data_IF_090681638143
#
_entry.id   IF_090681638143
#
_cell.length_a   1.000
_cell.length_b   1.000
_cell.length_c   1.000
_cell.angle_alpha   90.00
_cell.angle_beta   90.00
_cell.angle_gamma   90.00
#
_symmetry.space_group_name_H-M   'P 1'
#
loop_
_entity.id
_entity.type
_entity.pdbx_description
1 polymer ?
#
# COMPACT_ATOMS: atom_id res chain seq x y z
N UNK A 1 25.10 -1.39 -1.20
CA UNK A 1 23.84 -1.58 -0.98
C UNK A 1 23.58 -2.66 -0.47
N UNK A 2 22.41 -3.05 0.50
CA UNK A 2 22.28 -4.55 1.27
C UNK A 2 21.63 -5.20 0.02
N UNK A 3 21.97 -6.63 0.00
CA UNK A 3 21.72 -7.78 -0.74
C UNK A 3 19.91 -7.84 -0.48
N UNK A 4 19.32 -6.89 0.14
CA UNK A 4 17.70 -6.98 -0.05
C UNK A 4 17.44 -5.76 -1.06
N UNK A 5 17.81 -4.57 -0.87
CA UNK A 5 18.16 -3.55 -1.88
C UNK A 5 17.61 -4.04 -3.12
N UNK A 6 19.16 -4.59 -3.68
CA UNK A 6 19.50 -5.24 -4.84
C UNK A 6 18.30 -6.38 -5.32
N UNK A 7 17.62 -6.98 -4.31
CA UNK A 7 16.72 -8.13 -4.99
C UNK A 7 15.39 -7.49 -5.20
N UNK A 8 15.14 -6.12 -4.38
CA UNK A 8 14.06 -5.42 -4.62
C UNK A 8 14.00 -4.78 -5.92
N UNK A 9 15.18 -4.10 -6.42
CA UNK A 9 15.55 -3.55 -7.18
C UNK A 9 15.50 -4.08 -8.53
N UNK A 10 16.17 -5.81 -8.78
CA UNK A 10 15.73 -6.62 -9.75
C UNK A 10 14.37 -6.92 -9.58
N UNK A 11 13.76 -7.53 -8.89
CA UNK A 11 12.40 -7.70 -8.54
C UNK A 11 11.54 -6.91 -9.03
N UNK A 12 11.46 -5.26 -9.25
CA UNK A 12 11.09 -4.44 -9.52
C UNK A 12 10.75 -4.75 -11.07
N UNK A 13 11.67 -5.05 -11.44
CA UNK A 13 11.45 -4.88 -13.33
C UNK A 13 10.52 -6.40 -13.69
N UNK A 14 10.52 -7.09 -12.44
CA UNK A 14 9.35 -8.02 -13.23
C UNK A 14 7.91 -8.08 -12.63
N UNK A 15 7.67 -6.96 -11.56
CA UNK A 15 6.63 -6.79 -10.65
C UNK A 15 5.91 -5.64 -11.31
N UNK A 16 6.73 -4.93 -11.78
CA UNK A 16 6.00 -3.75 -12.07
C UNK A 16 5.01 -3.57 -13.23
N UNK A 17 4.64 -4.21 -14.50
CA UNK A 17 4.03 -4.58 -15.37
C UNK A 17 2.88 -5.33 -14.70
N UNK A 18 3.19 -6.17 -13.28
CA UNK A 18 1.79 -7.06 -12.73
C UNK A 18 1.19 -6.45 -11.74
N UNK A 19 1.71 -4.47 -11.64
CA UNK A 19 1.40 -4.10 -10.69
C UNK A 19 -0.11 -2.95 -11.01
N UNK A 20 -0.68 -2.56 -10.40
CA UNK A 20 -2.13 -1.64 -10.38
C UNK A 20 -1.70 -1.24 -11.28
N UNK A 21 -2.35 -0.18 -12.28
CA UNK A 21 -1.90 1.28 -12.98
C UNK A 21 -0.86 1.12 -13.71
N UNK A 22 0.02 -0.50 -13.95
CA UNK A 22 1.18 -0.60 -15.21
C UNK A 22 0.42 0.12 -16.37
N UNK A 23 -0.62 0.16 -16.70
CA UNK A 23 -0.79 1.17 -18.05
C UNK A 23 -1.03 2.09 -17.82
N UNK A 24 -0.69 3.34 -16.37
CA UNK A 24 -1.23 4.73 -16.77
C UNK A 24 0.13 4.93 -16.48
N UNK A 25 0.55 6.22 -17.43
CA UNK A 25 2.11 6.59 -17.77
C UNK A 25 2.58 7.58 -16.31
N UNK A 26 1.62 8.37 -15.61
CA UNK A 26 2.08 8.88 -14.66
C UNK A 26 2.13 7.98 -13.42
N UNK A 27 1.83 6.90 -13.32
CA UNK A 27 1.83 6.34 -12.23
C UNK A 27 2.80 5.26 -12.27
N UNK A 28 3.51 5.16 -13.70
CA UNK A 28 4.77 4.04 -14.08
C UNK A 28 5.93 5.29 -13.90
N UNK A 29 6.00 6.47 -14.35
CA UNK A 29 7.04 7.30 -14.09
C UNK A 29 7.32 7.51 -12.69
N UNK A 30 6.09 7.98 -11.81
CA UNK A 30 6.08 8.11 -10.28
C UNK A 30 6.94 6.98 -9.68
N UNK A 31 6.19 5.68 -9.92
CA UNK A 31 7.32 4.47 -9.70
C UNK A 31 8.69 4.26 -10.11
N UNK A 32 8.91 4.87 -10.66
CA UNK A 32 10.55 4.68 -11.45
C UNK A 32 11.26 6.05 -11.30
N UNK A 33 10.69 7.23 -10.76
CA UNK A 33 10.99 8.33 -10.18
C UNK A 33 11.34 7.31 -8.59
N UNK A 34 10.55 7.09 -7.60
CA UNK A 34 10.75 6.76 -6.45
C UNK A 34 11.62 5.76 -6.28
N UNK A 35 12.11 4.70 -7.23
CA UNK A 35 12.94 3.52 -7.24
C UNK A 35 14.13 3.78 -7.61
N UNK A 36 14.54 5.17 -8.38
CA UNK A 36 15.51 5.37 -8.74
C UNK A 36 16.65 6.48 -7.53
N UNK A 37 15.57 6.98 -6.46
CA UNK A 37 15.97 7.55 -5.77
C UNK A 37 16.36 6.37 -4.32
N UNK A 38 15.23 5.41 -4.27
CA UNK A 38 15.53 4.61 -3.24
C UNK A 38 16.66 4.01 -3.69
N UNK A 39 17.04 3.15 -5.07
CA UNK A 39 18.60 3.11 -5.55
C UNK A 39 19.73 3.95 -5.17
N UNK A 40 19.60 4.99 -4.97
CA UNK A 40 20.75 6.17 -4.69
C UNK A 40 20.81 5.96 -3.35
N UNK A 41 19.68 6.19 -2.61
CA UNK A 41 20.10 6.24 -0.99
C UNK A 41 20.13 4.89 0.11
N UNK A 42 19.77 3.90 -0.77
CA UNK A 42 19.45 2.68 -0.10
C UNK A 42 18.51 2.74 1.17
N UNK A 43 18.89 1.64 1.81
CA UNK A 43 17.96 1.46 3.16
C UNK A 43 18.63 2.25 4.26
N UNK A 44 18.27 2.99 5.17
CA UNK A 44 18.75 3.29 6.25
C UNK A 44 20.12 3.35 7.26
N UNK A 45 20.59 3.43 8.03
CA UNK A 45 21.88 2.69 9.00
C UNK A 45 21.20 3.72 10.52
N UNK A 46 21.88 2.86 11.31
CA UNK A 46 22.14 3.50 12.81
C UNK A 46 22.73 4.59 12.53
N UNK A 47 23.56 5.07 11.63
CA UNK A 47 24.37 6.53 11.34
C UNK A 47 23.32 7.83 10.81
N UNK A 48 22.28 7.34 10.45
CA UNK A 48 21.13 8.10 10.00
C UNK A 48 20.34 8.44 11.44
N UNK A 49 21.02 9.81 11.78
CA UNK A 49 20.22 10.58 12.83
C UNK A 49 18.88 9.78 12.89
N UNK A 50 17.91 10.05 12.15
CA UNK A 50 16.12 9.94 12.47
C UNK A 50 16.40 8.20 12.74
N UNK A 51 16.98 7.09 12.22
CA UNK A 51 17.45 6.29 13.23
C UNK A 51 18.00 5.10 13.60
N UNK A 52 18.89 6.47 14.56
CA UNK A 52 20.31 5.70 15.46
C UNK A 52 20.32 4.98 16.03
N UNK A 53 18.60 5.17 17.00
CA UNK A 53 18.14 3.87 17.71
C UNK A 53 17.21 3.08 17.03
N UNK A 54 17.17 2.76 15.62
CA UNK A 54 16.45 1.74 15.22
C UNK A 54 17.41 0.74 14.32
N UNK A 55 17.49 0.12 14.70
CA UNK A 55 18.60 -1.32 13.69
C UNK A 55 17.91 -1.76 12.98
N UNK A 56 17.82 -1.77 11.78
CA UNK A 56 17.03 -2.43 10.68
C UNK A 56 17.58 -3.84 10.40
N UNK A 57 18.78 -3.88 10.78
CA UNK A 57 19.72 -5.29 10.36
C UNK A 57 18.73 -6.41 10.25
N UNK A 58 18.45 -6.48 11.36
CA UNK A 58 17.12 -7.85 11.29
C UNK A 58 16.22 -8.20 10.23
N UNK A 59 15.70 -7.24 9.91
CA UNK A 59 14.46 -6.87 9.11
C UNK A 59 15.05 -7.12 7.84
N UNK A 60 16.44 -6.59 6.96
CA UNK A 60 16.91 -6.29 5.94
C UNK A 60 17.57 -7.99 6.04
N UNK A 61 17.49 -8.56 6.56
CA UNK A 61 18.24 -9.95 6.15
C UNK A 61 16.73 -10.96 5.80
N UNK A 62 16.37 -10.55 5.79
CA UNK A 62 14.61 -11.45 5.29
C UNK A 62 14.77 -11.71 4.07
N UNK A 63 14.66 -12.85 3.64
CA UNK A 63 14.26 -13.23 2.28
C UNK A 63 12.70 -12.89 2.01
N UNK A 64 12.58 -11.99 1.31
CA UNK A 64 10.63 -11.24 1.19
C UNK A 64 10.51 -11.51 -0.18
N UNK A 65 9.27 -12.13 -0.26
CA UNK A 65 8.45 -12.69 -1.38
C UNK A 65 7.72 -11.16 -1.85
N UNK A 66 7.80 -10.58 -2.72
CA UNK A 66 6.32 -9.64 -3.64
C UNK A 66 5.45 -10.59 -3.71
N UNK A 67 4.13 -10.37 -2.93
CA UNK A 67 2.75 -10.91 -3.19
C UNK A 67 2.41 -9.99 -4.14
N UNK A 68 2.27 -10.71 -5.05
CA UNK A 68 1.33 -9.92 -6.59
C UNK A 68 -0.40 -10.56 -6.36
N UNK A 69 -0.41 -11.62 -5.57
CA UNK A 69 -2.01 -11.83 -5.72
C UNK A 69 -2.63 -11.74 -4.36
N UNK A 70 -3.85 -11.79 -4.06
CA UNK A 70 -4.25 -12.12 -2.53
C UNK A 70 -4.35 -13.66 -1.80
N UNK A 71 -4.62 -13.62 -0.61
CA UNK A 71 -4.58 -15.01 0.11
C UNK A 71 -6.07 -15.03 0.64
N UNK A 72 -6.70 -15.90 -0.66
CA UNK A 72 -8.46 -16.37 0.13
C UNK A 72 -8.54 -17.18 1.15
N UNK A 73 -7.70 -17.42 1.69
CA UNK A 73 -7.73 -18.84 2.60
C UNK A 73 -7.82 -17.83 4.31
N UNK A 74 -8.21 -16.82 4.72
CA UNK A 74 -8.15 -16.09 5.81
C UNK A 74 -9.90 -15.58 5.65
N UNK A 75 -10.51 -16.66 6.51
CA UNK A 75 -12.06 -16.48 7.05
C UNK A 75 -12.44 -15.04 7.71
N UNK A 76 -13.70 -14.86 7.98
CA UNK A 76 -14.11 -13.58 9.03
C UNK A 76 -13.94 -14.06 9.86
N UNK A 77 -13.95 -15.59 10.84
CA UNK A 77 -13.61 -15.96 12.39
C UNK A 77 -11.88 -15.69 12.35
N UNK A 78 -11.28 -15.41 11.30
CA UNK A 78 -9.73 -15.33 11.39
C UNK A 78 -9.36 -13.98 12.20
N UNK A 79 -10.26 -13.10 11.47
CA UNK A 79 -10.46 -11.08 11.26
C UNK A 79 -11.17 -10.47 12.46
N UNK A 80 -12.09 -11.29 12.98
CA UNK A 80 -13.29 -10.72 14.14
C UNK A 80 -12.55 -9.98 14.95
N UNK A 81 -11.69 -10.52 15.71
CA UNK A 81 -10.43 -9.79 16.69
C UNK A 81 -9.95 -8.70 16.16
N UNK A 82 -10.00 -8.18 15.09
CA UNK A 82 -9.27 -7.28 14.86
C UNK A 82 -10.52 -6.17 14.28
N UNK A 83 -11.57 -6.22 14.40
CA UNK A 83 -12.53 -5.31 13.86
C UNK A 83 -13.42 -4.69 14.90
N UNK A 84 -13.52 -3.29 14.59
CA UNK A 84 -13.97 -2.47 15.89
C UNK A 84 -15.89 -3.16 15.90
N UNK A 85 -15.90 -4.17 16.42
CA UNK A 85 -17.51 -5.14 16.41
C UNK A 85 -18.66 -4.42 16.67
N UNK A 86 -18.08 -2.96 17.72
CA UNK A 86 -19.27 -2.35 18.54
C UNK A 86 -19.64 -1.06 17.45
N UNK A 87 -18.87 -1.06 16.56
CA UNK A 87 -19.09 0.15 15.59
C UNK A 87 -19.25 -0.59 14.29
N UNK A 88 -20.90 0.33 13.86
CA UNK A 88 -21.56 -0.20 12.48
C UNK A 88 -20.37 1.07 11.50
N UNK A 89 -19.60 -0.09 10.40
CA UNK A 89 -18.48 0.90 9.93
C UNK A 89 -18.61 0.37 8.62
N UNK A 90 -18.20 1.19 7.66
CA UNK A 90 -17.91 0.76 6.08
C UNK A 90 -16.70 -0.08 6.29
N UNK A 91 -16.17 -1.36 5.93
CA UNK A 91 -15.22 -1.82 5.95
C UNK A 91 -14.15 -1.68 4.38
N UNK A 92 -12.70 -1.86 4.52
CA UNK A 92 -12.43 -2.43 3.41
C UNK A 92 -10.72 -2.91 4.42
N UNK A 93 -10.75 -4.58 3.92
CA UNK A 93 -9.53 -5.53 4.53
C UNK A 93 -8.80 -6.12 3.62
N UNK A 94 -7.97 -5.97 3.77
CA UNK A 94 -6.41 -5.87 3.15
C UNK A 94 -5.56 -7.43 3.80
N UNK A 95 -5.69 -8.52 2.94
CA UNK A 95 -4.67 -9.71 3.07
C UNK A 95 -3.55 -9.14 2.28
N UNK A 96 -2.40 -9.77 3.32
CA UNK A 96 -0.92 -9.33 2.48
C UNK A 96 -1.27 -8.31 1.84
N UNK A 97 -1.55 -7.03 1.93
CA UNK A 97 -1.61 -6.00 0.84
C UNK A 97 -2.59 -5.57 -0.18
N UNK A 98 -3.72 -7.07 -0.39
CA UNK A 98 -4.22 -7.35 -1.35
C UNK A 98 -5.75 -7.14 -0.80
N UNK A 99 -6.66 -6.65 -1.77
CA UNK A 99 -8.21 -6.82 -1.19
C UNK A 99 -8.92 -7.88 -1.18
N UNK A 100 -9.58 -7.55 -0.47
CA UNK A 100 -10.19 -8.75 0.56
C UNK A 100 -12.01 -8.60 0.07
N UNK A 101 -12.66 -8.55 -1.66
CA UNK A 101 -13.92 -7.78 -1.56
C UNK A 101 -14.57 -8.96 -0.29
N UNK A 102 -14.87 -10.14 0.00
CA UNK A 102 -15.47 -10.70 0.59
C UNK A 102 -15.76 -11.06 2.24
N UNK A 103 -14.34 -10.00 2.76
CA UNK A 103 -14.16 -9.65 4.72
C UNK A 103 -14.79 -8.19 4.18
N UNK A 104 -14.31 -7.38 2.81
CA UNK A 104 -15.11 -6.00 3.11
C UNK A 104 -16.65 -5.75 2.99
N UNK A 105 -17.20 -4.65 3.33
CA UNK A 105 -17.99 -3.85 2.93
C UNK A 105 -18.16 -2.40 2.90
N UNK A 106 -18.34 -1.83 1.23
CA UNK A 106 -18.00 -0.86 1.48
C UNK A 106 -18.64 0.19 0.54
N UNK A 107 -19.68 -0.54 0.50
CA UNK A 107 -21.31 0.01 -0.69
C UNK A 107 -21.51 1.18 -0.05
N UNK A 108 -21.48 2.11 -0.73
CA UNK A 108 -21.62 3.72 -0.51
C UNK A 108 -21.98 4.40 -1.56
N UNK A 109 -23.35 5.47 -1.64
CA UNK A 109 -24.05 6.21 -2.89
C UNK A 109 -23.04 7.85 -2.40
N UNK A 110 -23.06 8.45 -1.17
CA UNK A 110 -23.05 9.50 -1.03
C UNK A 110 -21.57 10.07 -1.23
N UNK A 111 -20.33 9.38 -1.23
CA UNK A 111 -19.01 9.63 -1.42
C UNK A 111 -18.48 8.48 -2.36
N UNK A 112 -16.91 8.54 -2.70
CA UNK A 112 -16.39 7.49 -3.06
C UNK A 112 -15.34 6.63 -2.61
N UNK A 113 -15.62 5.59 -2.34
CA UNK A 113 -14.94 4.15 -1.27
C UNK A 113 -14.68 3.67 -2.23
N UNK A 114 -13.25 3.09 -2.09
CA UNK A 114 -13.09 1.84 -3.32
C UNK A 114 -11.48 1.50 -2.78
N UNK A 115 -11.02 0.26 -3.73
CA UNK A 115 -9.56 0.05 -3.53
C UNK A 115 -8.59 1.27 -4.41
N UNK A 116 -7.57 1.31 -4.05
CA UNK A 116 -7.33 2.02 -4.78
C UNK A 116 -6.50 1.79 -6.53
N UNK A 117 -6.47 0.37 -6.35
CA UNK A 117 -6.48 -0.18 -7.50
C UNK A 117 -7.66 -0.32 -8.87
N UNK A 118 -8.85 0.18 -7.46
CA UNK A 118 -10.21 0.49 -8.55
C UNK A 118 -10.16 2.28 -8.71
N UNK A 119 -9.86 2.77 -8.32
CA UNK A 119 -9.50 4.06 -8.28
C UNK A 119 -8.83 4.63 -9.46
N UNK A 120 -7.65 3.59 -9.51
CA UNK A 120 -6.69 3.84 -10.76
C UNK A 120 -7.13 4.10 -12.32
N UNK A 121 -8.48 3.16 -11.77
CA UNK A 121 -8.96 2.91 -13.47
C UNK A 121 -10.51 4.00 -13.72
N UNK A 122 -10.86 4.38 -12.30
CA UNK A 122 -12.31 5.17 -12.23
C UNK A 122 -12.00 6.48 -12.02
N UNK A 123 -10.80 6.86 -11.63
CA UNK A 123 -10.73 8.14 -11.15
C UNK A 123 -8.68 8.79 -12.12
N UNK A 124 -8.84 8.53 -12.69
CA UNK A 124 -7.44 8.63 -12.78
C UNK A 124 -6.91 9.82 -12.86
N UNK A 125 -7.36 10.90 -13.13
CA UNK A 125 -7.40 12.59 -13.17
C UNK A 125 -6.94 12.89 -11.75
N UNK A 126 -7.79 12.86 -10.60
CA UNK A 126 -7.39 12.69 -9.39
C UNK A 126 -6.94 12.12 -8.85
N UNK A 127 -6.47 11.20 -9.37
CA UNK A 127 -5.31 9.81 -8.56
C UNK A 127 -3.83 10.90 -9.16
N UNK A 128 -3.54 11.63 -10.04
CA UNK A 128 -2.70 11.89 -11.12
C UNK A 128 -2.38 13.37 -10.22
N UNK A 129 -3.82 14.27 -9.80
CA UNK A 129 -3.33 14.87 -8.85
C UNK A 129 -2.77 15.05 -7.69
N UNK A 130 -3.67 14.14 -6.88
CA UNK A 130 -2.98 14.22 -5.53
C UNK A 130 -1.84 13.10 -4.89
N UNK A 131 -1.45 11.95 -6.15
CA UNK A 131 -1.16 11.08 -5.64
C UNK A 131 0.62 11.49 -5.35
N UNK A 132 1.60 11.16 -4.64
CA UNK A 132 2.77 11.32 -4.46
C UNK A 132 2.83 13.36 -3.86
N UNK A 133 1.91 14.05 -3.65
CA UNK A 133 2.07 15.27 -3.38
C UNK A 133 1.78 15.16 -1.66
N UNK A 134 1.00 14.10 -0.67
CA UNK A 134 1.46 14.57 0.34
C UNK A 134 2.40 14.14 1.17
N UNK A 135 3.27 12.62 0.39
CA UNK A 135 4.06 12.11 1.24
C UNK A 135 5.50 12.90 0.82
N UNK A 136 6.25 12.98 1.64
CA UNK A 136 7.72 13.59 1.72
C UNK A 136 8.57 12.74 0.60
N UNK A 137 8.96 13.16 -0.53
CA UNK A 137 10.14 12.84 -1.24
C UNK A 137 11.65 12.41 -0.71
N UNK A 138 12.26 11.35 -0.88
CA UNK A 138 13.27 11.36 -0.45
C UNK A 138 13.48 10.72 0.72
N UNK A 139 12.62 10.05 1.35
CA UNK A 139 12.68 9.24 2.68
C UNK A 139 12.09 7.93 1.92
N UNK A 140 13.15 6.91 2.26
CA UNK A 140 13.63 5.64 1.93
C UNK A 140 12.46 5.29 1.50
N UNK A 141 11.95 5.01 2.82
CA UNK A 141 10.63 3.90 3.21
C UNK A 141 9.60 4.07 2.26
N UNK A 142 9.50 5.68 2.00
CA UNK A 142 7.92 6.27 1.50
C UNK A 142 8.36 6.51 -0.51
N UNK A 143 9.87 6.23 -0.57
CA UNK A 143 9.90 6.17 -1.98
C UNK A 143 10.26 4.92 -2.48
N UNK A 144 10.45 3.50 -1.35
CA UNK A 144 10.08 2.29 -1.66
C UNK A 144 8.51 1.77 -1.52
N UNK A 145 8.14 2.28 -0.70
CA UNK A 145 6.88 2.12 -0.87
C UNK A 145 6.10 3.09 -2.29
N UNK A 146 6.35 4.23 -2.43
CA UNK A 146 5.98 4.67 -3.76
C UNK A 146 6.11 3.56 -5.60
N UNK A 147 7.20 2.91 -5.17
CA UNK A 147 8.26 2.37 -6.26
C UNK A 147 6.86 1.03 -6.19
N UNK A 148 6.69 0.34 -4.76
CA UNK A 148 5.84 -0.85 -5.31
C UNK A 148 4.53 -1.05 -4.75
N UNK A 149 3.85 0.48 -4.81
CA UNK A 149 2.43 0.71 -4.34
C UNK A 149 1.54 0.27 -4.90
N UNK A 150 0.87 -1.23 -4.79
CA UNK A 150 -0.26 -1.70 -5.72
C UNK A 150 -1.57 -1.45 -5.50
N UNK A 151 -1.86 -1.54 -4.25
CA UNK A 151 -3.44 -1.29 -3.63
C UNK A 151 -3.53 -0.86 -1.94
N UNK A 152 -4.81 -0.62 -1.52
CA UNK A 152 -4.56 0.43 -0.58
C UNK A 152 -6.14 0.54 -0.96
N UNK A 153 -6.45 1.89 0.56
CA UNK A 153 -7.68 2.54 0.55
C UNK A 153 -7.98 3.81 -0.44
N UNK A 154 -9.02 4.07 -0.90
CA UNK A 154 -9.04 5.13 -1.81
C UNK A 154 -10.63 5.63 -1.02
N UNK A 155 -10.47 7.32 -0.51
CA UNK A 155 -12.11 7.64 -0.08
C UNK A 155 -11.60 9.35 -0.73
N UNK A 156 -13.09 9.66 -1.39
CA UNK A 156 -13.18 11.00 -1.71
C UNK A 156 -14.22 11.10 -0.95
N UNK A 157 -14.03 12.16 -0.20
CA UNK A 157 -15.41 13.08 0.25
C UNK A 157 -15.29 14.32 -0.24
N UNK A 158 -16.15 14.98 -1.09
CA UNK A 158 -16.93 15.97 -2.03
C UNK A 158 -17.41 16.98 -1.16
N UNK A 159 -16.88 18.48 -1.35
CA UNK A 159 -17.90 19.36 -0.61
C UNK A 159 -18.92 19.08 -0.52
N UNK A 160 -19.98 19.70 0.86
CA UNK A 160 -21.38 19.46 1.32
C UNK A 160 -21.65 17.42 0.74
N UNK A 161 -20.55 16.58 1.48
CA UNK A 161 -21.16 15.64 1.31
C UNK A 161 -20.83 14.89 3.18
N UNK A 162 -21.45 14.16 3.61
CA UNK A 162 -20.95 13.81 5.01
C UNK A 162 -20.80 12.42 4.92
N UNK A 163 -20.38 11.87 5.77
CA UNK A 163 -19.61 10.30 5.51
C UNK A 163 -20.67 9.64 6.93
N UNK A 164 -21.28 9.40 7.31
CA UNK A 164 -22.73 8.85 8.26
C UNK A 164 -21.97 7.83 8.82
N UNK A 165 -21.05 6.94 8.97
CA UNK A 165 -20.24 5.93 9.48
C UNK A 165 -18.58 5.86 9.59
N UNK A 166 -18.14 5.46 10.63
CA UNK A 166 -16.52 5.26 10.42
C UNK A 166 -16.31 4.39 9.43
N UNK A 167 -14.88 4.83 8.81
CA UNK A 167 -14.07 3.58 7.70
C UNK A 167 -13.21 3.22 8.16
N UNK A 168 -13.67 1.59 8.52
CA UNK A 168 -12.53 0.94 9.05
C UNK A 168 -12.04 0.45 7.96
N UNK A 169 -10.23 0.23 8.22
CA UNK A 169 -9.37 -0.22 7.04
C UNK A 169 -8.64 -1.09 7.91
N UNK A 170 -8.68 -1.95 7.23
CA UNK A 170 -7.68 -3.53 7.95
C UNK A 170 -6.60 -4.23 7.67
N UNK A 171 -5.69 -3.92 7.75
CA UNK A 171 -4.20 -5.24 7.00
C UNK A 171 -3.92 -5.78 7.85
N UNK A 172 -4.33 -7.12 7.38
CA UNK A 172 -3.56 -8.40 7.82
C UNK A 172 -2.45 -8.97 7.33
N UNK A 173 -1.99 -9.24 7.63
CA UNK A 173 -0.59 -10.29 7.27
C UNK A 173 -0.53 -11.61 8.40
N UNK A 174 -0.44 -12.42 6.91
CA UNK A 174 -0.26 -13.76 7.16
C UNK A 174 1.15 -14.20 7.35
N UNK A 175 1.46 -15.10 7.60
CA UNK A 175 2.96 -15.87 7.78
C UNK A 175 3.09 -17.32 7.25
N UNK A 176 1.95 -17.86 6.80
CA UNK A 176 1.88 -19.06 6.36
C UNK A 176 3.12 -19.64 5.52
N UNK A 177 3.41 -18.25 4.27
CA UNK A 177 4.69 -19.02 3.25
C UNK A 177 5.97 -17.82 3.60
N UNK A 178 5.87 -17.43 4.75
CA UNK A 178 7.56 -16.94 5.43
C UNK A 178 7.42 -15.26 5.06
N UNK A 179 8.18 -14.60 4.70
CA UNK A 179 8.25 -13.35 5.11
C UNK A 179 7.52 -12.46 3.69
N UNK A 180 6.73 -11.98 4.16
CA UNK A 180 6.29 -11.19 3.12
C UNK A 180 6.50 -9.88 2.24
N UNK A 181 6.55 -9.29 1.45
CA UNK A 181 6.59 -7.58 0.98
C UNK A 181 5.42 -7.19 0.42
N UNK A 182 4.47 -6.46 1.17
CA UNK A 182 3.66 -5.80 0.71
C UNK A 182 3.77 -4.02 1.22
N UNK A 183 3.44 -3.50 0.03
CA UNK A 183 3.42 -2.07 -0.06
C UNK A 183 1.81 -1.52 0.04
N UNK A 184 1.03 -1.22 0.95
CA UNK A 184 0.02 -0.60 0.52
C UNK A 184 -0.34 1.26 0.74
N UNK A 185 -0.84 1.54 -0.28
CA UNK A 185 -0.98 3.03 -0.39
C UNK A 185 -2.61 3.59 -0.67
N UNK A 186 -2.44 4.29 0.64
CA UNK A 186 -4.20 4.91 0.57
C UNK A 186 -3.74 6.26 0.54
N UNK A 187 -5.11 6.66 -0.48
CA UNK A 187 -5.65 8.06 -0.73
C UNK A 187 -7.01 8.50 -0.12
N UNK A 188 -6.83 9.53 0.70
CA UNK A 188 -7.84 9.91 1.43
C UNK A 188 -7.84 11.47 0.95
N UNK A 189 -9.37 12.08 0.87
CA UNK A 189 -9.26 13.28 -0.13
C UNK A 189 -10.59 13.82 0.68
N UNK A 190 -10.34 15.12 1.46
CA UNK A 190 -11.68 15.69 2.13
C UNK A 190 -11.53 17.02 1.98
#
# INVERSE_FOLDING_TARGET
MTDLAQDLLSSFVVAEPQLNGSRNLGVVNLRKEALDRFEAQGFPTTRDEEWKYTNLKPVLKQDYRILLKGDDAVSFADIKSYLLSDLDTYKLVFINGKYSAWLSDSTHQSFDICTFAAALNKYPDIIAEYLGKAAPKGETFVDLNTAFADDGAYVRVKANQTVDKPIEILYLTTNENGPAFSQVRNLIIA
#
